data_IF_572244053199
#
_entry.id   IF_572244053199
#
_cell.length_a   1.000
_cell.length_b   1.000
_cell.length_c   1.000
_cell.angle_alpha   90.00
_cell.angle_beta   90.00
_cell.angle_gamma   90.00
#
_symmetry.space_group_name_H-M   'P 1'
#
loop_
_entity.id
_entity.type
_entity.pdbx_description
1 polymer ?
#
# COMPACT_ATOMS: atom_id res chain seq x y z
N UNK A 1 3.17 -19.39 -4.42
CA UNK A 1 3.42 -18.31 -5.09
C UNK A 1 4.68 -18.62 -5.55
N UNK A 2 4.59 -17.93 -6.72
CA UNK A 2 6.36 -17.91 -7.40
C UNK A 2 7.15 -17.01 -6.57
N UNK A 3 8.35 -17.22 -5.83
CA UNK A 3 9.07 -16.28 -5.03
C UNK A 3 10.14 -15.21 -6.32
N UNK A 4 9.51 -14.92 -7.45
CA UNK A 4 10.80 -14.33 -8.14
C UNK A 4 10.52 -13.27 -7.80
N UNK A 5 10.85 -12.60 -6.72
CA UNK A 5 11.55 -11.16 -6.56
C UNK A 5 10.42 -10.09 -6.84
N UNK A 6 8.97 -10.18 -5.94
CA UNK A 6 7.96 -8.79 -5.83
C UNK A 6 8.77 -7.86 -4.96
N UNK A 7 9.68 -7.30 -5.22
CA UNK A 7 10.66 -6.02 -4.65
C UNK A 7 10.26 -4.48 -5.02
N UNK A 8 10.86 -3.18 -4.02
CA UNK A 8 10.82 -1.77 -3.67
C UNK A 8 11.89 -1.58 -4.34
N UNK A 9 11.75 -0.45 -5.18
CA UNK A 9 12.99 0.61 -5.59
C UNK A 9 12.62 2.04 -5.41
N UNK A 10 14.23 2.17 -5.12
CA UNK A 10 13.93 3.72 -4.69
C UNK A 10 15.59 4.52 -5.09
N UNK A 11 15.11 5.68 -5.98
CA UNK A 11 15.84 5.63 -6.71
C UNK A 11 17.40 6.45 -5.63
N UNK A 12 16.98 6.58 -4.78
CA UNK A 12 18.14 7.33 -3.64
C UNK A 12 18.56 5.73 -3.20
N UNK A 13 18.55 4.77 -3.21
CA UNK A 13 18.81 4.08 -2.62
C UNK A 13 19.99 3.19 -3.03
N UNK A 14 21.03 3.18 -1.80
CA UNK A 14 22.46 2.53 -2.09
C UNK A 14 22.05 1.23 -2.67
N UNK A 15 21.32 0.59 -2.36
CA UNK A 15 20.77 -0.89 -2.79
C UNK A 15 20.38 -1.06 -4.19
N UNK A 16 20.77 -1.12 -5.06
CA UNK A 16 20.29 -0.76 -6.33
C UNK A 16 19.10 -2.19 -6.86
N UNK A 17 19.45 -3.41 -6.38
CA UNK A 17 18.76 -4.57 -6.85
C UNK A 17 17.25 -3.96 -6.45
N UNK A 18 17.40 -3.38 -5.69
CA UNK A 18 15.47 -2.91 -4.41
C UNK A 18 15.75 -3.75 -2.95
N UNK A 19 14.46 -3.39 -2.67
CA UNK A 19 14.60 -4.43 -1.06
C UNK A 19 12.99 -5.17 -1.56
N UNK A 20 13.33 -6.29 -1.04
CA UNK A 20 12.12 -7.47 -1.31
C UNK A 20 10.98 -6.85 -0.21
N UNK A 21 9.64 -7.14 -0.55
CA UNK A 21 8.31 -7.03 -0.16
C UNK A 21 7.66 -7.99 0.73
N UNK A 22 7.57 -7.53 1.81
CA UNK A 22 7.59 -8.87 2.86
C UNK A 22 6.06 -8.99 3.31
N UNK A 23 5.19 -7.32 3.38
CA UNK A 23 3.93 -7.65 2.79
C UNK A 23 3.27 -6.82 2.20
N UNK A 24 2.39 -7.21 1.29
CA UNK A 24 1.43 -5.91 0.71
C UNK A 24 -0.06 -6.42 0.46
N UNK A 25 -1.05 -5.31 1.19
CA UNK A 25 -2.21 -5.58 1.75
C UNK A 25 -2.63 -4.45 0.40
N UNK A 26 -3.75 -4.82 -0.40
CA UNK A 26 -4.80 -4.42 -1.12
C UNK A 26 -5.90 -4.76 -0.26
N UNK A 27 -6.83 -3.77 -0.21
CA UNK A 27 -8.14 -3.71 0.55
C UNK A 27 -8.86 -2.48 0.60
N UNK A 28 -10.07 -2.58 0.94
CA UNK A 28 -11.19 -1.19 1.04
C UNK A 28 -11.32 -1.04 2.69
N UNK A 29 -11.79 0.09 3.42
CA UNK A 29 -12.93 0.21 4.01
C UNK A 29 -13.97 1.10 3.79
N UNK A 30 -15.15 0.93 4.58
CA UNK A 30 -16.36 1.43 4.33
C UNK A 30 -16.75 2.48 6.46
N UNK A 31 -16.72 3.54 5.40
CA UNK A 31 -16.25 4.48 7.11
C UNK A 31 -17.85 4.66 7.78
N UNK A 32 -18.39 5.94 8.51
CA UNK A 32 -19.33 5.94 9.57
C UNK A 32 -20.31 6.70 8.32
N UNK A 33 -19.40 7.58 7.83
CA UNK A 33 -20.53 7.88 6.35
C UNK A 33 -20.55 7.66 5.20
N UNK A 34 -20.62 6.17 5.44
CA UNK A 34 -20.65 4.85 4.39
C UNK A 34 -19.81 5.45 2.71
N UNK A 35 -19.01 6.47 2.92
CA UNK A 35 -17.71 7.01 2.22
C UNK A 35 -16.70 5.07 2.01
N UNK A 36 -16.68 4.92 0.89
CA UNK A 36 -15.71 4.20 0.41
C UNK A 36 -14.44 4.32 0.20
N UNK A 37 -13.53 3.64 0.90
CA UNK A 37 -11.70 4.32 0.99
C UNK A 37 -11.13 2.81 0.33
N UNK A 38 -10.50 3.02 -0.66
CA UNK A 38 -9.13 1.81 -1.35
C UNK A 38 -8.17 2.18 -0.34
N UNK A 39 -7.48 0.75 0.19
CA UNK A 39 -6.16 1.28 1.36
C UNK A 39 -5.12 0.16 0.30
N UNK A 40 -4.18 0.14 0.78
CA UNK A 40 -2.56 -0.09 0.31
C UNK A 40 -2.09 -0.21 1.55
N UNK A 41 -0.77 -1.18 1.69
CA UNK A 41 0.01 -1.23 2.48
C UNK A 41 1.04 -2.08 1.82
N UNK A 42 2.37 -1.46 2.13
CA UNK A 42 3.54 -2.31 1.45
C UNK A 42 4.26 -1.89 2.88
N UNK A 43 5.00 -3.52 3.23
CA UNK A 43 6.20 -3.36 3.72
C UNK A 43 7.08 -4.25 3.42
N UNK A 44 8.54 -3.36 3.19
CA UNK A 44 9.94 -4.41 3.18
C UNK A 44 10.65 -5.32 3.86
N UNK A 45 11.10 -6.25 4.08
CA UNK A 45 12.25 -6.57 4.54
C UNK A 45 13.24 -5.63 4.61
N UNK A 46 13.92 -6.17 5.70
CA UNK A 46 15.46 -5.64 6.17
C UNK A 46 16.12 -5.16 4.97
N UNK A 47 16.70 -3.93 5.45
CA UNK A 47 17.74 -3.20 4.11
C UNK A 47 19.21 -4.44 3.84
N UNK A 48 19.25 -5.35 4.83
CA UNK A 48 20.55 -5.90 5.06
C UNK A 48 20.39 -7.32 4.74
N UNK A 49 19.41 -7.87 4.75
CA UNK A 49 18.78 -9.05 4.60
C UNK A 49 18.75 -9.95 3.32
N UNK A 50 19.08 -9.27 2.03
CA UNK A 50 19.51 -9.97 0.79
C UNK A 50 20.40 -10.53 0.81
N UNK A 51 21.16 -11.74 0.10
CA UNK A 51 22.39 -12.29 0.38
C UNK A 51 23.62 -11.40 -0.56
N UNK A 52 22.70 -11.04 -1.67
CA UNK A 52 24.03 -10.07 -2.38
C UNK A 52 24.38 -8.88 -1.83
N UNK A 53 23.62 -8.57 -0.44
CA UNK A 53 24.50 -7.50 0.09
C UNK A 53 25.39 -8.06 1.42
N UNK A 54 25.47 -9.38 1.70
CA UNK A 54 26.12 -9.87 2.87
C UNK A 54 27.44 -10.05 3.03
N UNK A 55 27.80 -9.99 1.64
CA UNK A 55 29.69 -9.92 1.66
C UNK A 55 30.13 -8.49 2.02
N UNK A 56 29.22 -7.40 1.31
CA UNK A 56 29.32 -6.03 1.28
C UNK A 56 29.19 -5.36 3.14
N UNK A 57 28.24 -5.86 3.91
CA UNK A 57 28.24 -5.70 5.19
C UNK A 57 29.87 -6.28 6.26
N UNK A 58 30.07 -7.30 5.52
CA UNK A 58 31.66 -7.38 6.47
C UNK A 58 32.60 -6.54 6.28
N UNK A 59 32.61 -5.40 5.69
CA UNK A 59 33.43 -4.65 5.51
C UNK A 59 33.44 -3.24 6.76
N UNK A 60 32.16 -3.56 7.60
CA UNK A 60 32.08 -2.58 8.90
C UNK A 60 33.02 -1.38 9.12
N UNK A 61 34.33 -1.70 8.87
CA UNK A 61 35.66 -1.03 9.65
C UNK A 61 35.87 0.13 8.47
N UNK A 62 35.28 0.39 7.18
CA UNK A 62 35.66 0.84 5.67
C UNK A 62 34.39 2.01 6.10
N UNK A 63 35.10 3.32 6.16
CA UNK A 63 34.57 4.74 6.21
C UNK A 63 34.39 5.38 4.96
N UNK A 64 34.16 4.48 3.99
CA UNK A 64 33.83 5.21 2.61
C UNK A 64 32.45 6.09 2.60
N UNK A 65 32.13 6.85 1.62
CA UNK A 65 31.13 7.32 1.87
C UNK A 65 30.12 6.22 1.46
N UNK A 66 30.23 5.50 0.35
CA UNK A 66 29.03 4.71 0.04
C UNK A 66 28.57 3.67 1.25
N UNK A 67 29.56 3.35 1.98
CA UNK A 67 29.43 2.46 3.06
C UNK A 67 28.60 3.50 4.09
N UNK A 68 29.03 4.53 4.56
CA UNK A 68 27.85 5.53 5.21
C UNK A 68 26.56 5.54 4.83
N UNK A 69 26.44 5.55 3.50
CA UNK A 69 25.05 5.44 3.16
C UNK A 69 24.48 4.56 3.07
N UNK A 70 24.68 3.29 2.82
CA UNK A 70 24.42 1.71 3.25
C UNK A 70 24.06 2.03 4.75
N UNK A 71 25.27 2.36 5.85
CA UNK A 71 24.37 1.87 7.15
C UNK A 71 23.41 3.03 7.26
N UNK A 72 23.50 3.99 6.63
CA UNK A 72 21.83 5.14 7.31
C UNK A 72 21.33 4.29 6.69
N UNK A 73 20.65 4.06 5.62
CA UNK A 73 19.34 3.05 4.91
C UNK A 73 19.49 1.66 6.38
N UNK A 74 20.20 1.09 6.60
CA UNK A 74 20.02 0.07 7.76
C UNK A 74 19.85 0.17 9.16
N UNK A 75 20.47 1.38 9.48
CA UNK A 75 19.51 1.99 10.69
C UNK A 75 18.19 1.94 11.16
N UNK A 76 17.58 2.55 9.56
CA UNK A 76 16.60 2.30 9.53
C UNK A 76 15.51 0.85 9.18
N UNK A 77 15.85 0.10 8.86
CA UNK A 77 15.69 -1.38 8.89
C UNK A 77 15.00 -1.53 8.12
N UNK A 78 13.41 -1.42 7.72
CA UNK A 78 12.86 -1.21 6.47
C UNK A 78 11.89 -0.18 6.17
N UNK A 79 11.26 -0.48 4.27
CA UNK A 79 10.24 0.92 4.39
C UNK A 79 9.42 0.45 4.40
N UNK A 80 8.02 1.41 4.87
CA UNK A 80 6.33 1.12 5.02
C UNK A 80 5.86 2.05 3.76
N UNK A 81 5.12 1.60 3.23
CA UNK A 81 4.37 2.75 2.49
C UNK A 81 2.81 2.48 2.50
N UNK A 82 2.21 3.01 3.85
CA UNK A 82 -0.03 2.91 4.05
C UNK A 82 0.08 3.86 4.36
N UNK A 83 -1.24 3.58 3.57
CA UNK A 83 -2.34 4.47 4.05
C UNK A 83 -3.18 3.76 5.66
N UNK A 84 -3.35 2.63 6.23
CA UNK A 84 -3.62 1.75 7.12
C UNK A 84 -2.24 2.34 8.42
N UNK A 85 -1.20 1.93 8.07
CA UNK A 85 -0.39 2.12 9.30
C UNK A 85 -0.31 3.34 10.60
N UNK A 86 -0.39 4.33 9.50
CA UNK A 86 -0.98 5.32 10.31
C UNK A 86 -2.11 6.33 10.31
N UNK A 87 -3.11 5.56 9.75
CA UNK A 87 -4.39 6.38 9.38
C UNK A 87 -4.43 6.81 8.66
N UNK A 88 -3.80 7.08 7.99
CA UNK A 88 -3.88 8.65 6.87
C UNK A 88 -5.34 8.06 5.51
N UNK A 89 -5.49 9.23 4.61
CA UNK A 89 -6.43 9.11 4.06
C UNK A 89 -6.77 7.67 3.18
N UNK A 90 -5.98 7.38 2.50
CA UNK A 90 -6.61 6.66 1.27
C UNK A 90 -6.51 6.53 0.34
N UNK A 91 -7.71 5.94 -0.47
CA UNK A 91 -7.99 6.52 -1.97
C UNK A 91 -9.51 6.69 -1.85
N UNK A 92 -10.26 8.06 -2.25
CA UNK A 92 -11.76 7.72 -1.72
C UNK A 92 -12.32 6.92 -3.44
N UNK A 93 -13.18 6.12 -3.00
CA UNK A 93 -14.01 5.77 -4.23
C UNK A 93 -15.76 6.33 -4.41
N UNK A 94 -15.53 7.15 -5.60
CA UNK A 94 -16.75 8.22 -5.77
C UNK A 94 -17.65 6.52 -5.67
N UNK A 95 -18.78 6.70 -4.74
CA UNK A 95 -19.75 5.95 -4.38
C UNK A 95 -21.19 6.46 -5.53
N UNK A 96 -20.26 7.57 -6.23
CA UNK A 96 -21.90 7.11 -7.19
C UNK A 96 -21.85 6.45 -8.45
N UNK A 97 -20.88 5.31 -8.60
CA UNK A 97 -20.97 4.61 -9.93
C UNK A 97 -21.01 3.18 -9.23
N UNK A 98 -21.55 2.03 -9.46
CA UNK A 98 -21.33 0.82 -8.62
C UNK A 98 -19.70 0.61 -9.51
N UNK A 99 -19.44 -0.15 -8.17
CA UNK A 99 -17.97 -0.81 -7.78
C UNK A 99 -17.88 -1.98 -8.77
N UNK A 100 -17.74 -1.80 -9.92
CA UNK A 100 -16.87 -3.33 -10.80
C UNK A 100 -15.37 -3.49 -10.88
N UNK A 101 -15.27 -4.44 -10.12
CA UNK A 101 -14.01 -4.99 -9.78
C UNK A 101 -13.49 -5.53 -11.76
N UNK A 102 -14.06 -5.44 -12.45
CA UNK A 102 -13.73 -5.84 -13.62
C UNK A 102 -13.33 -4.42 -14.50
N UNK A 103 -13.80 -3.28 -14.24
CA UNK A 103 -13.51 -2.05 -14.37
C UNK A 103 -11.95 -1.32 -13.74
N UNK A 104 -11.34 -2.30 -13.06
CA UNK A 104 -9.83 -2.02 -12.75
C UNK A 104 -9.03 -2.57 -13.67
N UNK A 105 -9.28 -3.38 -14.56
CA UNK A 105 -8.00 -3.70 -15.12
C UNK A 105 -7.62 -2.41 -16.42
N UNK A 106 -6.20 -2.23 -16.14
CA UNK A 106 -5.76 -0.88 -16.83
C UNK A 106 -6.13 0.27 -16.51
N UNK A 107 -6.87 0.22 -15.16
CA UNK A 107 -7.38 1.41 -14.79
C UNK A 107 -5.98 2.28 -13.78
N UNK A 108 -6.26 3.27 -13.97
CA UNK A 108 -4.77 3.92 -13.21
C UNK A 108 -5.63 5.26 -12.24
N UNK A 109 -5.10 4.95 -11.15
CA UNK A 109 -5.25 6.02 -9.99
C UNK A 109 -4.21 6.96 -9.95
N UNK A 110 -4.48 8.44 -9.94
CA UNK A 110 -3.29 9.43 -9.70
C UNK A 110 -3.61 10.35 -8.53
N UNK A 111 -3.21 10.22 -7.05
CA UNK A 111 -3.31 10.28 -6.17
C UNK A 111 -2.09 11.37 -5.51
N UNK A 112 -2.48 12.42 -4.59
CA UNK A 112 -2.09 13.16 -4.54
C UNK A 112 -0.86 14.21 -5.51
N UNK A 113 -1.10 14.78 -6.42
CA UNK A 113 -0.91 15.43 -7.49
C UNK A 113 0.13 16.66 -6.42
N UNK A 114 1.60 16.66 -7.06
CA UNK A 114 2.05 17.77 -6.55
C UNK A 114 1.83 19.23 -7.29
N UNK A 115 2.12 20.49 -6.58
CA UNK A 115 2.65 20.29 -5.35
C UNK A 115 1.52 19.89 -3.96
N UNK A 116 2.16 19.25 -2.99
CA UNK A 116 0.89 19.20 -1.65
C UNK A 116 1.47 19.87 -0.71
N UNK A 117 0.79 19.86 0.10
CA UNK A 117 0.85 20.67 1.68
C UNK A 117 1.52 19.86 2.89
N UNK A 118 3.28 20.50 2.80
CA UNK A 118 3.87 19.52 3.67
C UNK A 118 3.67 19.35 5.38
N UNK A 119 2.95 20.69 5.99
CA UNK A 119 2.12 20.82 6.90
C UNK A 119 1.23 20.00 7.54
N UNK A 120 0.45 19.70 6.04
CA UNK A 120 -1.06 17.96 6.64
C UNK A 120 -0.75 17.15 5.86
N UNK A 121 0.91 16.59 5.94
CA UNK A 121 1.02 15.13 5.67
C UNK A 121 -0.10 14.49 6.03
N UNK A 122 -0.49 14.18 7.43
CA UNK A 122 -1.10 13.01 7.53
C UNK A 122 -2.40 13.29 6.69
N UNK A 123 -2.71 14.37 5.88
CA UNK A 123 -3.96 14.39 5.19
C UNK A 123 -3.69 13.40 3.67
N UNK A 124 -2.53 13.69 3.38
CA UNK A 124 -2.96 12.73 2.28
C UNK A 124 -2.81 11.22 2.19
N UNK A 125 -3.18 10.40 1.02
CA UNK A 125 -3.88 9.66 0.95
C UNK A 125 -2.48 8.40 1.69
N UNK A 126 -1.27 8.36 1.68
CA UNK A 126 -0.25 7.51 2.27
C UNK A 126 0.83 7.97 3.15
N UNK A 127 1.24 7.62 4.03
CA UNK A 127 2.08 8.15 4.74
C UNK A 127 3.85 6.84 3.92
N UNK A 128 4.90 6.76 5.04
CA UNK A 128 5.86 6.88 4.65
C UNK A 128 6.67 6.75 5.66
N UNK A 129 7.70 5.38 5.95
CA UNK A 129 9.14 5.14 6.46
C UNK A 129 10.26 4.86 5.28
N UNK A 130 11.06 5.29 5.51
CA UNK A 130 12.03 4.95 4.68
C UNK A 130 13.23 5.34 4.79
N UNK A 131 13.63 6.05 5.31
CA UNK A 131 14.32 7.11 6.32
C UNK A 131 14.39 7.85 7.49
N UNK A 132 13.26 7.42 8.23
CA UNK A 132 12.29 7.75 9.23
C UNK A 132 10.69 8.55 8.74
N UNK A 133 9.88 9.53 9.21
CA UNK A 133 8.65 9.35 8.74
C UNK A 133 9.13 10.16 7.39
N UNK A 134 8.95 9.90 6.32
CA UNK A 134 9.11 10.74 5.55
C UNK A 134 7.66 11.25 4.55
N UNK A 135 7.73 11.88 3.44
CA UNK A 135 6.55 12.03 2.91
C UNK A 135 6.56 12.13 1.46
N UNK A 136 5.73 11.41 0.98
CA UNK A 136 5.15 10.47 -0.15
C UNK A 136 3.89 10.99 -0.77
N UNK A 137 3.80 11.33 -2.57
CA UNK A 137 3.15 12.18 -3.01
C UNK A 137 3.24 11.61 -4.02
N UNK A 138 2.40 11.81 -5.44
CA UNK A 138 2.15 11.53 -6.81
C UNK A 138 2.42 10.48 -7.00
N UNK A 139 1.40 9.77 -6.56
CA UNK A 139 1.01 8.75 -6.47
C UNK A 139 0.51 7.97 -8.50
N UNK A 140 0.93 6.74 -8.96
CA UNK A 140 0.55 5.92 -9.84
C UNK A 140 0.14 4.56 -9.47
N UNK A 141 -1.27 4.37 -9.42
CA UNK A 141 -1.47 3.09 -9.24
C UNK A 141 -2.28 2.38 -10.43
N UNK A 142 -1.96 1.56 -10.84
CA UNK A 142 -2.48 0.62 -11.94
C UNK A 142 -2.84 -0.82 -11.41
N UNK A 143 -3.98 -1.09 -11.87
CA UNK A 143 -4.25 -2.15 -11.68
C UNK A 143 -4.26 -3.19 -13.07
N UNK A 144 -3.78 -4.51 -12.98
CA UNK A 144 -3.56 -5.33 -13.84
C UNK A 144 -4.46 -6.38 -13.90
N UNK A 145 -5.38 -7.15 -14.77
CA UNK A 145 -5.90 -8.32 -14.77
C UNK A 145 -5.21 -9.44 -14.85
N UNK A 146 -5.78 -10.57 -14.09
CA UNK A 146 -5.30 -11.85 -14.19
C UNK A 146 -6.48 -12.51 -14.52
N UNK A 147 -6.48 -14.14 -14.65
CA UNK A 147 -7.57 -14.19 -14.91
C UNK A 147 -8.56 -14.51 -13.96
N UNK A 148 -8.45 -14.78 -12.33
CA UNK A 148 -8.93 -14.69 -11.29
C UNK A 148 -9.57 -13.53 -10.59
N UNK A 149 -11.37 -13.58 -10.55
CA UNK A 149 -11.85 -12.18 -10.43
C UNK A 149 -11.45 -12.19 -8.32
N UNK A 150 -11.20 -10.69 -8.30
CA UNK A 150 -10.65 -9.71 -7.55
C UNK A 150 -9.04 -10.58 -7.14
N UNK A 151 -8.13 -10.73 -8.41
CA UNK A 151 -7.09 -10.88 -8.09
C UNK A 151 -6.58 -10.09 -9.08
N UNK A 152 -5.10 -9.27 -8.87
CA UNK A 152 -4.82 -8.07 -9.99
C UNK A 152 -3.28 -8.00 -9.89
N UNK A 153 -2.51 -8.09 -10.77
CA UNK A 153 -1.26 -7.05 -10.35
C UNK A 153 -1.05 -5.96 -10.39
N UNK A 154 -0.79 -5.61 -9.15
CA UNK A 154 -0.60 -3.93 -9.17
C UNK A 154 0.93 -3.49 -9.69
N UNK A 155 0.78 -2.34 -9.88
CA UNK A 155 2.22 -1.48 -10.24
C UNK A 155 1.70 -0.38 -9.86
N UNK A 156 2.55 0.02 -8.76
CA UNK A 156 3.04 1.72 -8.04
C UNK A 156 4.01 2.10 -7.85
N UNK A 157 3.94 3.40 -8.13
CA UNK A 157 5.07 4.56 -7.97
C UNK A 157 4.70 6.09 -7.91
N UNK A 158 5.42 6.21 -6.91
CA UNK A 158 5.14 7.79 -6.60
C UNK A 158 6.90 8.31 -6.33
N UNK A 159 6.33 9.88 -5.60
CA UNK A 159 7.56 10.81 -5.56
C UNK A 159 7.35 10.49 -3.86
N UNK A 160 8.78 10.75 -3.22
CA UNK A 160 9.40 10.69 -1.83
C UNK A 160 10.51 12.30 -2.02
N UNK A 161 9.84 12.92 -0.98
CA UNK A 161 10.81 14.23 -0.34
C UNK A 161 11.22 13.46 1.04
N UNK A 162 12.62 13.52 1.42
CA UNK A 162 13.49 12.90 2.97
C UNK A 162 12.80 13.84 3.78
N UNK A 163 11.58 14.54 4.30
CA UNK A 163 11.22 15.24 5.14
C UNK A 163 11.73 15.22 6.80
N UNK A 164 11.98 13.60 6.92
CA UNK A 164 12.80 13.49 8.47
C UNK A 164 14.26 14.09 8.74
N UNK A 165 14.75 13.87 6.98
CA UNK A 165 15.97 14.42 6.87
C UNK A 165 16.21 15.99 6.70
N UNK A 166 14.83 16.87 6.24
CA UNK A 166 14.57 18.62 6.64
C UNK A 166 14.57 18.69 4.81
N UNK A 167 14.65 17.78 3.99
CA UNK A 167 14.26 17.91 2.72
C UNK A 167 13.18 18.30 2.52
N UNK A 168 12.23 19.68 1.28
CA UNK A 168 10.94 19.57 0.96
C UNK A 168 10.57 19.06 -0.33
N UNK A 169 11.48 18.77 -1.13
CA UNK A 169 11.93 18.80 -2.78
C UNK A 169 11.51 16.95 -3.14
N UNK A 170 10.67 16.92 -3.83
CA UNK A 170 10.45 15.01 -4.10
C UNK A 170 11.10 14.68 -5.17
N UNK A 171 12.25 14.85 -5.02
CA UNK A 171 13.28 14.57 -5.90
C UNK A 171 13.80 13.14 -6.33
N UNK A 172 13.22 12.15 -5.00
CA UNK A 172 13.04 10.57 -4.93
C UNK A 172 11.85 10.24 -5.96
N UNK A 173 12.18 9.05 -6.30
CA UNK A 173 11.39 7.88 -6.99
C UNK A 173 11.24 6.58 -5.99
N UNK A 174 10.13 6.43 -6.09
CA UNK A 174 10.07 4.72 -6.06
C UNK A 174 8.93 4.03 -6.89
N UNK A 175 9.39 2.68 -6.70
CA UNK A 175 8.10 1.41 -7.98
C UNK A 175 8.37 0.03 -7.43
N UNK A 176 7.14 -0.74 -7.00
CA UNK A 176 7.26 -1.33 -6.86
C UNK A 176 6.01 -2.27 -8.32
N UNK A 177 6.39 -3.49 -8.17
CA UNK A 177 5.50 -4.35 -9.37
C UNK A 177 4.86 -5.42 -8.36
N UNK A 178 3.34 -5.75 -8.29
CA UNK A 178 3.42 -6.61 -7.47
C UNK A 178 2.43 -7.68 -8.10
N UNK A 179 2.77 -9.05 -8.34
CA UNK A 179 1.89 -10.03 -9.14
C UNK A 179 0.59 -10.31 -8.15
N UNK A 180 -0.07 -10.62 -8.72
CA UNK A 180 -1.17 -12.01 -7.80
C UNK A 180 -1.61 -11.64 -6.62
N UNK A 181 -1.56 -9.90 -6.39
CA UNK A 181 -2.37 -9.43 -5.53
C UNK A 181 -3.96 -10.20 -5.43
N UNK A 182 -4.72 -10.77 -3.87
CA UNK A 182 -5.89 -11.09 -3.89
C UNK A 182 -6.59 -9.14 -3.17
N UNK A 183 -7.80 -9.12 -3.58
CA UNK A 183 -8.47 -8.08 -2.17
C UNK A 183 -8.86 -8.87 -1.19
N UNK A 184 -8.32 -8.27 0.01
CA UNK A 184 -8.83 -8.59 1.60
C UNK A 184 -9.71 -8.29 1.92
N UNK A 185 -10.56 -7.55 1.15
CA UNK A 185 -11.85 -7.08 1.40
C UNK A 185 -11.98 -5.91 2.07
N UNK A 186 -13.32 -5.91 2.12
CA UNK A 186 -14.16 -4.22 2.37
C UNK A 186 -14.05 -4.53 4.10
N UNK A 187 -13.25 -3.49 4.86
CA UNK A 187 -13.63 -3.55 6.26
C UNK A 187 -14.89 -2.58 6.52
N UNK A 188 -15.44 -2.80 7.59
CA UNK A 188 -16.74 -1.80 7.87
C UNK A 188 -16.49 -1.24 9.33
N UNK A 189 -16.86 0.08 9.15
CA UNK A 189 -16.40 0.54 10.62
C UNK A 189 -18.10 0.29 11.43
N UNK A 190 -17.24 0.16 12.77
CA UNK A 190 -18.23 -0.87 13.65
C UNK A 190 -19.09 -0.02 13.78
N UNK A 191 -19.59 1.56 13.84
CA UNK A 191 -20.90 1.97 14.43
C UNK A 191 -21.88 1.46 13.37
N UNK A 192 -21.38 0.93 12.04
CA UNK A 192 -22.95 0.48 11.25
C UNK A 192 -23.47 -1.11 11.15
N UNK A 193 -24.83 -0.96 11.23
CA UNK A 193 -25.62 -1.46 11.10
C UNK A 193 -25.77 -2.64 10.14
N UNK A 194 -25.76 -4.22 10.42
CA UNK A 194 -25.24 -5.43 9.16
C UNK A 194 -26.36 -4.91 8.18
N UNK A 195 -28.05 -4.88 8.31
CA UNK A 195 -28.83 -4.35 7.18
C UNK A 195 -28.46 -3.25 6.71
N UNK A 196 -27.65 -2.12 7.11
CA UNK A 196 -28.11 -0.94 6.15
C UNK A 196 -26.72 -1.14 5.57
N UNK A 197 -25.31 -1.63 5.95
CA UNK A 197 -23.89 -2.06 5.10
C UNK A 197 -24.77 -3.43 3.89
N UNK A 198 -25.78 -4.28 4.16
CA UNK A 198 -25.93 -5.48 2.94
C UNK A 198 -26.48 -4.04 1.80
N UNK A 199 -27.94 -3.57 2.72
CA UNK A 199 -27.93 -2.90 1.62
C UNK A 199 -27.72 -1.75 0.65
N UNK A 200 -26.81 -0.88 1.03
CA UNK A 200 -25.15 -0.39 0.89
C UNK A 200 -24.45 -0.85 -0.34
N UNK A 201 -24.37 -2.30 -0.16
CA UNK A 201 -23.51 -2.93 -0.75
C UNK A 201 -24.25 -4.14 -2.30
N UNK A 202 -25.53 -4.36 -1.89
CA UNK A 202 -26.35 -4.40 -3.00
C UNK A 202 -26.65 -3.03 -3.82
N UNK A 203 -26.39 -2.29 -3.68
CA UNK A 203 -26.55 -0.53 -4.29
C UNK A 203 -25.23 -0.63 -4.93
N UNK A 204 -24.52 -0.89 -4.62
CA UNK A 204 -22.98 -0.48 -5.02
C UNK A 204 -22.21 -0.98 -5.58
N UNK A 205 -22.23 -2.52 -5.39
CA UNK A 205 -21.19 -3.52 -5.95
C UNK A 205 -22.15 -4.07 -7.57
N UNK A 206 -21.40 -3.97 -8.69
CA UNK A 206 -22.06 -4.98 -9.55
C UNK A 206 -22.51 -6.38 -9.78
N UNK A 207 -21.50 -6.99 -9.03
CA UNK A 207 -20.89 -8.27 -8.44
C UNK A 207 -21.53 -8.30 -7.44
N UNK A 208 -22.54 -8.20 -6.45
CA UNK A 208 -22.44 -8.42 -4.76
C UNK A 208 -22.77 -9.67 -4.48
N UNK A 209 -23.38 -10.91 -5.42
CA UNK A 209 -23.22 -11.86 -4.90
C UNK A 209 -22.13 -12.81 -4.99
N UNK A 210 -20.87 -12.08 -5.82
CA UNK A 210 -19.81 -12.79 -5.44
C UNK A 210 -19.01 -12.38 -4.02
N UNK A 211 -19.64 -11.66 -3.53
CA UNK A 211 -18.66 -11.65 -2.05
C UNK A 211 -20.25 -12.33 -1.05
N UNK A 212 -19.25 -12.07 0.51
CA UNK A 212 -20.08 -12.81 1.87
C UNK A 212 -19.81 -11.27 2.70
N UNK A 213 -20.53 -10.80 3.51
CA UNK A 213 -20.26 -10.32 4.87
C UNK A 213 -20.06 -11.09 6.21
N UNK A 214 -18.72 -11.17 6.32
CA UNK A 214 -18.57 -11.59 7.62
C UNK A 214 -18.26 -11.29 9.09
N UNK A 215 -18.63 -11.94 9.71
CA UNK A 215 -18.77 -11.41 11.46
C UNK A 215 -17.09 -11.45 11.31
N UNK A 216 -16.61 -10.71 12.11
CA UNK A 216 -15.24 -10.82 12.73
C UNK A 216 -15.25 -11.05 14.22
N UNK A 217 -14.19 -11.45 14.61
CA UNK A 217 -14.02 -11.94 16.05
C UNK A 217 -14.02 -10.44 17.20
N UNK A 218 -14.44 -10.51 18.13
CA UNK A 218 -14.84 -9.75 19.27
C UNK A 218 -13.71 -8.95 19.59
N UNK A 219 -12.80 -9.39 19.16
CA UNK A 219 -11.12 -8.46 19.90
C UNK A 219 -11.14 -7.69 18.05
N UNK A 220 -11.47 -7.86 16.92
CA UNK A 220 -11.66 -6.72 16.22
C UNK A 220 -11.89 -5.69 16.46
N UNK A 221 -11.22 -4.62 15.47
CA UNK A 221 -11.43 -3.13 15.50
C UNK A 221 -12.95 -3.05 15.17
N UNK A 222 -12.85 -3.90 13.76
CA UNK A 222 -13.77 -3.56 12.66
C UNK A 222 -15.28 -5.19 13.59
N UNK A 223 -16.39 -4.64 12.95
CA UNK A 223 -17.62 -5.72 13.50
C UNK A 223 -17.77 -7.09 12.36
N UNK A 224 -17.62 -6.12 11.12
CA UNK A 224 -17.29 -7.34 9.51
C UNK A 224 -16.60 -6.26 8.38
N UNK A 225 -16.40 -7.76 7.53
CA UNK A 225 -15.70 -7.78 6.26
C UNK A 225 -16.61 -8.21 5.56
N UNK A 226 -16.59 -7.51 4.57
CA UNK A 226 -16.82 -7.89 3.36
C UNK A 226 -16.11 -8.55 2.46
N UNK A 227 -15.96 -9.95 2.17
CA UNK A 227 -14.91 -10.83 1.57
C UNK A 227 -15.41 -11.33 0.06
N UNK A 228 -14.69 -11.71 -0.92
CA UNK A 228 -15.11 -11.86 -1.93
C UNK A 228 -15.22 -13.94 -1.77
N UNK A 229 -16.17 -14.54 -2.28
CA UNK A 229 -16.43 -15.50 -1.57
C UNK A 229 -15.92 -17.23 -1.72
N UNK A 230 -14.93 -16.79 -2.94
CA UNK A 230 -14.48 -17.89 -3.30
C UNK A 230 -12.40 -17.80 -3.73
N UNK A 231 -12.16 -16.88 -2.66
CA UNK A 231 -10.79 -16.62 -2.52
C UNK A 231 -10.19 -17.73 -1.14
N UNK A 232 -9.67 -19.21 -1.59
CA UNK A 232 -9.31 -19.88 -0.66
C UNK A 232 -8.07 -19.35 -0.51
N UNK A 233 -7.61 -19.43 0.74
CA UNK A 233 -5.97 -18.61 1.33
C UNK A 233 -5.01 -19.55 1.27
#
# INVERSE_FOLDING_TARGET
MSKDNNKIYFSNSPFTNGHKVIDFVWSARLDENFDLWMDLHLESDNYDEEEEYKDDLDEIDDISEENAEKQLWINYDHAIISSTYWNNKGIKIDNDAQLDFNQLNKKTFEIDPLPVNLDESENLAFGISMLGNDTVAQHEITFLDTEEFGVFDIKWKGKIANTYLGETDFDYDFYVYMKNIKFNGIKVHPSLEKEKVTAFFEKSLTHFNDFELVDTDELELENYILKIKRQED
#
